data_IF_403524243537
#
_entry.id   IF_403524243537
#
_cell.length_a   1.000
_cell.length_b   1.000
_cell.length_c   1.000
_cell.angle_alpha   90.00
_cell.angle_beta   90.00
_cell.angle_gamma   90.00
#
_symmetry.space_group_name_H-M   'P 1'
#
loop_
_entity.id
_entity.type
_entity.pdbx_description
1 polymer ?
#
# COMPACT_ATOMS: atom_id res chain seq x y z
N UNK A 1 -43.57 -6.33 2.61
CA UNK A 1 -42.93 -5.40 2.11
C UNK A 1 -42.36 -6.03 0.93
N UNK A 2 -42.64 -4.85 0.15
CA UNK A 2 -42.60 -5.31 -1.60
C UNK A 2 -41.20 -5.37 -2.03
N UNK A 3 -40.88 -6.22 -3.00
CA UNK A 3 -39.85 -6.13 -3.66
C UNK A 3 -40.20 -5.16 -4.54
N UNK A 4 -39.11 -3.75 -4.80
CA UNK A 4 -39.34 -2.98 -5.33
C UNK A 4 -38.58 -3.21 -6.77
N UNK A 5 -39.64 -3.98 -7.81
CA UNK A 5 -39.15 -4.42 -9.20
C UNK A 5 -38.20 -3.29 -9.46
N UNK A 6 -36.74 -3.61 -9.63
CA UNK A 6 -35.98 -2.61 -10.10
C UNK A 6 -35.85 -2.75 -11.99
N UNK A 7 -36.21 -1.60 -12.37
CA UNK A 7 -36.15 -1.88 -13.84
C UNK A 7 -34.83 -2.35 -14.53
N UNK A 8 -35.12 -3.46 -15.92
CA UNK A 8 -34.15 -4.18 -16.46
C UNK A 8 -33.13 -3.59 -16.73
N UNK A 9 -33.28 -2.67 -17.01
CA UNK A 9 -31.75 -1.56 -17.40
C UNK A 9 -30.96 -1.51 -16.50
N UNK A 10 -31.31 -1.30 -14.89
CA UNK A 10 -30.13 -1.37 -13.90
C UNK A 10 -30.25 -2.15 -13.81
N UNK A 11 -30.38 -3.68 -13.55
CA UNK A 11 -29.91 -4.25 -13.19
C UNK A 11 -29.02 -5.05 -14.51
N UNK A 12 -28.90 -4.51 -15.76
CA UNK A 12 -28.27 -4.80 -16.91
C UNK A 12 -27.01 -4.27 -16.86
N UNK A 13 -26.81 -2.80 -16.76
CA UNK A 13 -25.97 -2.05 -16.32
C UNK A 13 -25.09 -2.21 -15.21
N UNK A 14 -25.62 -2.45 -14.16
CA UNK A 14 -25.08 -3.27 -12.94
C UNK A 14 -23.97 -4.67 -13.23
N UNK A 15 -24.86 -5.05 -13.47
CA UNK A 15 -23.77 -6.46 -14.28
C UNK A 15 -22.59 -6.49 -15.01
N UNK A 16 -22.90 -5.79 -16.62
CA UNK A 16 -21.92 -5.19 -17.21
C UNK A 16 -21.03 -4.16 -16.27
N UNK A 17 -20.95 -3.65 -15.14
CA UNK A 17 -19.74 -2.89 -14.61
C UNK A 17 -19.00 -4.28 -13.52
N UNK A 18 -19.94 -4.43 -13.02
CA UNK A 18 -19.14 -5.87 -12.19
C UNK A 18 -18.47 -6.84 -12.92
N UNK A 19 -19.18 -6.95 -14.42
CA UNK A 19 -17.85 -8.02 -15.00
C UNK A 19 -16.75 -7.12 -15.74
N UNK A 20 -17.02 -5.97 -15.84
CA UNK A 20 -15.78 -5.02 -16.36
C UNK A 20 -14.67 -4.86 -15.43
N UNK A 21 -15.17 -5.04 -14.14
CA UNK A 21 -14.41 -4.81 -12.60
C UNK A 21 -13.72 -5.91 -12.56
N UNK A 22 -14.32 -7.10 -12.52
CA UNK A 22 -13.60 -7.94 -11.95
C UNK A 22 -12.76 -8.61 -13.54
N UNK A 23 -13.29 -8.57 -14.57
CA UNK A 23 -12.11 -8.53 -16.04
C UNK A 23 -10.77 -7.75 -15.36
N UNK A 24 -10.89 -6.04 -15.11
CA UNK A 24 -9.87 -5.48 -14.68
C UNK A 24 -8.95 -6.04 -13.90
N UNK A 25 -9.65 -6.33 -12.42
CA UNK A 25 -9.05 -7.01 -11.11
C UNK A 25 -8.12 -7.91 -11.66
N UNK A 26 -8.95 -8.61 -12.00
CA UNK A 26 -7.67 -10.12 -12.46
C UNK A 26 -6.54 -9.76 -13.45
N UNK A 27 -6.49 -9.14 -14.48
CA UNK A 27 -5.66 -8.76 -15.01
C UNK A 27 -4.86 -8.02 -14.80
N UNK A 28 -4.96 -6.35 -14.08
CA UNK A 28 -4.26 -5.32 -13.70
C UNK A 28 -3.77 -5.18 -12.27
N UNK A 29 -4.32 -6.07 -11.53
CA UNK A 29 -4.24 -5.51 -10.06
C UNK A 29 -2.81 -5.65 -9.67
N UNK A 30 -2.40 -6.77 -9.94
CA UNK A 30 -0.67 -7.38 -9.36
C UNK A 30 0.20 -6.32 -10.23
N UNK A 31 -0.36 -6.07 -11.59
CA UNK A 31 0.87 -4.74 -12.27
C UNK A 31 0.89 -3.56 -11.55
N UNK A 32 -0.73 -2.94 -11.27
CA UNK A 32 -1.46 -2.07 -10.03
C UNK A 32 -0.33 -2.37 -8.98
N UNK A 33 -0.12 -3.12 -7.97
CA UNK A 33 0.54 -3.43 -6.98
C UNK A 33 2.18 -2.94 -7.24
N UNK A 34 2.89 -3.21 -8.04
CA UNK A 34 3.97 -3.50 -8.66
C UNK A 34 4.28 -2.14 -8.91
N UNK A 35 3.37 -1.59 -9.66
CA UNK A 35 3.94 -0.08 -10.41
C UNK A 35 3.67 1.42 -9.35
N UNK A 36 2.44 0.58 -8.67
CA UNK A 36 2.60 1.81 -7.15
C UNK A 36 3.19 1.59 -6.27
N UNK A 37 4.16 0.16 -5.82
CA UNK A 37 5.33 0.48 -5.19
C UNK A 37 6.51 0.80 -6.07
N UNK A 38 6.67 0.57 -7.18
CA UNK A 38 7.66 1.58 -7.89
C UNK A 38 7.51 2.26 -8.07
N UNK A 39 6.66 3.17 -8.35
CA UNK A 39 6.10 5.00 -8.23
C UNK A 39 6.56 5.47 -6.97
N UNK A 40 5.83 4.91 -5.82
CA UNK A 40 6.38 5.42 -4.54
C UNK A 40 7.70 5.01 -3.86
N UNK A 41 8.30 3.90 -4.06
CA UNK A 41 10.02 4.32 -3.77
C UNK A 41 10.93 4.86 -4.67
N UNK A 42 10.34 5.03 -6.48
CA UNK A 42 11.14 5.72 -6.92
C UNK A 42 10.84 7.47 -6.72
N UNK A 43 9.82 7.90 -6.61
CA UNK A 43 9.31 9.33 -5.85
C UNK A 43 10.11 10.20 -4.70
N UNK A 44 9.59 8.73 -4.18
CA UNK A 44 10.52 9.16 -2.23
C UNK A 44 11.89 8.83 -2.25
N UNK A 45 12.44 8.35 -3.32
CA UNK A 45 13.76 8.11 -3.95
C UNK A 45 14.36 9.04 -4.12
N UNK A 46 13.80 10.19 -5.37
CA UNK A 46 14.49 10.96 -6.22
C UNK A 46 14.49 12.41 -5.12
N UNK A 47 13.11 12.24 -4.31
CA UNK A 47 12.97 13.87 -3.28
C UNK A 47 14.24 14.07 -2.34
N UNK A 48 15.29 12.80 -1.79
CA UNK A 48 15.55 12.67 -0.33
C UNK A 48 16.80 13.31 -0.62
N UNK A 49 17.74 13.43 -2.14
CA UNK A 49 18.70 14.27 -1.88
C UNK A 49 18.44 15.71 -1.91
N UNK A 50 17.05 15.93 -2.69
CA UNK A 50 16.64 17.00 -2.89
C UNK A 50 16.65 17.81 -1.85
N UNK A 51 16.91 17.07 -0.52
CA UNK A 51 15.86 18.00 0.93
C UNK A 51 14.75 18.23 0.79
N UNK A 52 13.50 17.82 0.05
CA UNK A 52 12.44 17.97 -0.27
C UNK A 52 11.53 17.09 0.15
N UNK A 53 12.09 16.31 1.44
CA UNK A 53 10.93 14.91 2.06
C UNK A 53 10.30 15.83 3.47
N UNK A 54 9.00 14.96 3.39
CA UNK A 54 8.11 15.14 4.49
C UNK A 54 8.55 14.50 5.26
N UNK A 55 9.60 13.38 5.40
CA UNK A 55 9.88 12.31 6.26
C UNK A 55 11.23 12.91 6.88
N UNK A 56 11.80 13.96 6.31
CA UNK A 56 12.91 13.97 6.72
C UNK A 56 13.10 14.28 8.18
N UNK A 57 12.29 14.89 9.15
CA UNK A 57 12.23 15.32 10.87
C UNK A 57 12.42 13.52 11.24
N UNK A 58 11.40 12.97 10.82
CA UNK A 58 11.22 11.46 11.67
C UNK A 58 12.69 11.07 11.57
N UNK A 59 12.95 10.72 10.34
CA UNK A 59 14.72 10.38 10.14
C UNK A 59 15.49 10.85 11.19
N UNK A 60 15.62 12.46 10.96
CA UNK A 60 16.79 13.23 11.67
C UNK A 60 16.43 12.71 13.25
N UNK A 61 15.18 12.67 13.97
CA UNK A 61 15.27 12.69 15.05
C UNK A 61 15.85 10.83 15.32
N UNK A 62 15.48 10.13 14.12
CA UNK A 62 15.88 8.71 14.81
C UNK A 62 16.93 8.62 14.63
N UNK A 63 17.81 8.96 13.76
CA UNK A 63 19.25 9.18 13.71
C UNK A 63 19.61 9.64 14.71
N UNK A 64 19.69 11.19 15.29
CA UNK A 64 19.98 11.84 16.88
C UNK A 64 19.71 10.74 17.90
N UNK A 65 18.42 9.78 18.23
CA UNK A 65 18.18 9.25 18.99
C UNK A 65 18.77 7.81 18.57
N UNK A 66 19.85 7.49 17.78
CA UNK A 66 20.43 5.93 17.53
C UNK A 66 22.34 6.25 17.95
N UNK A 67 22.70 6.24 18.70
CA UNK A 67 24.10 6.98 18.61
C UNK A 67 25.37 6.06 17.74
N UNK A 68 25.02 4.59 17.66
CA UNK A 68 25.62 3.86 16.18
C UNK A 68 25.51 4.39 15.10
N UNK A 69 24.48 4.73 14.59
CA UNK A 69 24.03 5.39 13.44
C UNK A 69 24.81 6.69 13.02
N UNK A 70 24.69 7.61 14.05
CA UNK A 70 25.10 9.09 14.32
C UNK A 70 26.24 9.23 14.39
N UNK A 71 27.23 8.19 15.24
CA UNK A 71 28.46 8.32 15.07
C UNK A 71 29.11 7.59 13.66
N UNK A 72 28.54 6.83 12.86
CA UNK A 72 29.18 5.98 11.63
C UNK A 72 29.07 7.38 10.66
N UNK A 73 27.73 8.13 10.19
CA UNK A 73 27.77 8.71 8.97
C UNK A 73 26.98 10.33 9.44
N UNK A 74 27.32 10.82 8.91
CA UNK A 74 26.10 12.34 8.94
C UNK A 74 25.02 12.31 8.56
N UNK A 75 24.32 13.03 8.86
CA UNK A 75 22.88 13.39 8.22
C UNK A 75 22.45 13.28 6.72
N UNK A 76 23.37 14.41 6.65
CA UNK A 76 23.50 14.84 5.01
C UNK A 76 23.61 13.42 3.92
N UNK A 77 24.53 12.68 4.18
CA UNK A 77 25.53 11.37 3.80
C UNK A 77 24.03 10.38 3.93
N UNK A 78 24.15 10.60 4.84
CA UNK A 78 22.46 8.85 5.47
C UNK A 78 21.40 9.11 4.50
N UNK A 79 20.50 11.05 4.83
CA UNK A 79 19.44 10.67 4.05
C UNK A 79 19.67 10.76 2.49
N UNK A 80 20.67 11.11 1.89
CA UNK A 80 21.05 10.86 0.37
C UNK A 80 21.25 9.48 -0.40
N UNK A 81 21.91 8.67 0.63
CA UNK A 81 21.99 7.33 0.03
C UNK A 81 20.72 6.62 0.44
N UNK A 82 20.39 6.80 1.61
CA UNK A 82 18.64 6.43 1.57
C UNK A 82 17.67 6.40 0.79
N UNK A 83 18.11 7.76 -0.07
CA UNK A 83 17.45 8.51 -1.27
C UNK A 83 17.77 7.82 -2.64
N UNK A 84 19.61 7.81 -3.03
CA UNK A 84 18.91 6.73 -4.27
C UNK A 84 18.91 5.63 -4.09
N UNK A 85 19.17 4.59 -2.49
CA UNK A 85 18.97 3.29 -2.32
C UNK A 85 17.00 3.18 -2.99
N UNK A 86 16.40 3.93 -2.32
CA UNK A 86 14.69 3.79 -2.52
C UNK A 86 14.72 4.18 -4.35
N UNK A 87 15.31 5.28 -4.91
CA UNK A 87 15.44 4.96 -6.01
C UNK A 87 15.49 3.90 -7.04
N UNK A 88 16.72 3.57 -6.86
CA UNK A 88 17.26 2.04 -7.31
C UNK A 88 16.13 0.91 -7.20
N UNK A 89 15.38 0.89 -5.91
CA UNK A 89 14.61 -0.39 -5.51
C UNK A 89 13.76 -0.07 -6.49
N UNK A 90 13.11 1.21 -6.46
CA UNK A 90 11.49 1.83 -7.43
C UNK A 90 12.07 1.50 -8.68
N UNK A 91 13.40 1.59 -9.11
CA UNK A 91 13.68 1.47 -11.00
C UNK A 91 13.81 -0.27 -10.79
N UNK A 92 14.65 -0.84 -9.99
CA UNK A 92 14.45 -2.20 -9.64
C UNK A 92 12.95 -2.97 -9.98
N UNK A 93 12.24 -2.48 -9.16
CA UNK A 93 10.39 -3.01 -9.16
C UNK A 93 10.21 -3.01 -10.78
N UNK A 94 10.75 -2.17 -11.89
CA UNK A 94 9.67 -1.76 -13.14
C UNK A 94 10.57 -2.73 -13.87
N UNK A 95 11.46 -3.56 -13.81
CA UNK A 95 12.03 -4.99 -14.80
C UNK A 95 11.62 -6.18 -14.15
N UNK A 96 11.39 -7.35 -14.64
CA UNK A 96 11.10 -8.40 -14.40
C UNK A 96 12.28 -9.14 -13.79
N UNK A 97 13.44 -9.11 -14.30
CA UNK A 97 14.87 -9.82 -14.08
C UNK A 97 15.05 -9.29 -12.77
N UNK A 98 15.01 -8.25 -12.25
CA UNK A 98 15.03 -7.27 -11.21
C UNK A 98 14.10 -7.65 -9.90
N UNK A 99 12.93 -7.91 -10.14
CA UNK A 99 11.87 -7.70 -9.21
C UNK A 99 12.40 -8.61 -7.76
N UNK A 100 13.21 -9.83 -7.81
CA UNK A 100 13.34 -10.61 -5.97
C UNK A 100 14.83 -9.69 -5.81
N UNK A 101 15.74 -8.95 -6.27
CA UNK A 101 17.13 -8.16 -5.52
C UNK A 101 16.24 -6.79 -5.28
N UNK A 102 15.10 -6.28 -6.18
CA UNK A 102 14.51 -5.41 -5.73
C UNK A 102 13.47 -5.31 -4.39
N UNK A 103 12.71 -6.15 -4.16
CA UNK A 103 12.42 -6.73 -3.42
C UNK A 103 12.45 -6.92 -1.75
N UNK A 104 14.03 -7.94 -1.96
CA UNK A 104 15.03 -8.22 -0.62
C UNK A 104 15.77 -7.05 -0.64
N UNK A 105 16.05 -5.68 -1.41
CA UNK A 105 16.57 -4.40 -0.90
C UNK A 105 15.59 -3.41 0.00
N UNK A 106 14.52 -3.51 -0.56
CA UNK A 106 13.16 -3.22 0.02
C UNK A 106 12.79 -3.52 1.24
N UNK A 107 12.66 -4.89 1.36
CA UNK A 107 12.43 -5.84 2.69
C UNK A 107 13.51 -5.07 3.99
N UNK A 108 14.55 -5.09 3.41
CA UNK A 108 15.94 -4.89 4.50
C UNK A 108 15.54 -2.95 4.77
N UNK A 109 15.07 -2.13 3.66
CA UNK A 109 15.05 -0.59 3.97
C UNK A 109 13.32 -0.81 5.03
N UNK A 110 12.13 -1.50 4.54
CA UNK A 110 11.02 -1.63 5.58
C UNK A 110 11.32 -1.60 6.90
N UNK A 111 11.97 -3.18 6.95
CA UNK A 111 12.69 -3.21 8.60
C UNK A 111 12.97 -1.98 8.97
N UNK A 112 13.93 -1.56 8.58
CA UNK A 112 14.37 -0.43 9.25
C UNK A 112 13.56 1.01 9.43
N UNK A 113 12.84 1.17 8.72
CA UNK A 113 11.46 1.94 8.86
C UNK A 113 10.76 1.78 10.12
N UNK A 114 10.68 0.74 10.37
CA UNK A 114 9.71 0.82 12.07
C UNK A 114 10.46 0.90 13.13
N UNK A 115 11.86 0.94 12.96
CA UNK A 115 12.30 1.39 14.16
C UNK A 115 12.44 2.81 14.96
N UNK A 116 11.61 4.07 14.18
CA UNK A 116 11.08 5.09 14.87
C UNK A 116 10.04 4.69 15.50
N UNK A 117 9.17 3.64 15.65
CA UNK A 117 8.35 3.67 16.69
C UNK A 117 8.77 2.98 17.86
N UNK A 118 10.00 2.42 18.14
CA UNK A 118 10.56 1.97 19.14
C UNK A 118 11.40 3.01 19.40
N UNK A 119 12.01 4.41 19.25
CA UNK A 119 13.15 4.75 19.45
C UNK A 119 12.92 6.23 19.30
N UNK A 120 11.51 6.68 19.00
CA UNK A 120 11.18 8.13 19.42
C UNK A 120 9.67 7.52 19.28
N UNK A 121 9.19 7.31 20.27
CA UNK A 121 7.79 7.12 20.60
C UNK A 121 7.11 8.48 20.45
N UNK A 122 7.81 9.48 21.10
CA UNK A 122 6.92 10.53 21.24
C UNK A 122 6.63 11.23 20.31
N UNK A 123 7.94 11.15 19.20
CA UNK A 123 7.59 11.90 17.55
C UNK A 123 6.33 11.07 16.63
N UNK A 124 5.82 9.92 17.27
CA UNK A 124 5.33 8.71 16.31
C UNK A 124 3.94 8.54 17.23
N UNK A 125 3.84 9.26 18.52
CA UNK A 125 2.42 8.94 18.80
C UNK A 125 2.20 9.88 20.34
N UNK A 126 0.82 10.19 20.16
CA UNK A 126 0.54 10.98 21.06
C UNK A 126 -0.03 10.23 21.97
N UNK A 127 -0.12 8.96 21.71
CA UNK A 127 -0.60 7.80 23.06
C UNK A 127 -0.07 6.61 22.79
N UNK A 128 1.54 6.41 23.02
CA UNK A 128 1.48 5.21 22.82
C UNK A 128 0.81 4.27 23.56
N UNK A 129 0.84 2.69 22.71
CA UNK A 129 0.62 2.82 21.65
C UNK A 129 -0.23 2.60 20.39
N UNK A 130 -1.10 3.50 21.27
CA UNK A 130 -2.83 3.42 20.78
C UNK A 130 -3.33 4.77 19.71
N UNK A 131 -2.74 5.45 19.68
CA UNK A 131 -2.74 6.85 19.30
C UNK A 131 -1.69 7.45 18.30
N UNK A 132 -1.82 7.14 16.97
CA UNK A 132 -0.05 7.27 16.80
C UNK A 132 -0.67 9.16 16.11
N UNK A 133 1.02 9.45 16.06
CA UNK A 133 0.49 10.71 15.10
C UNK A 133 0.74 11.15 13.30
N UNK A 134 0.63 11.15 12.80
CA UNK A 134 0.30 11.34 11.09
C UNK A 134 1.51 10.87 11.02
N UNK A 135 2.65 11.17 11.22
CA UNK A 135 4.14 10.47 11.52
C UNK A 135 4.24 9.31 11.28
N UNK A 136 3.89 8.43 12.84
CA UNK A 136 3.76 7.09 13.06
C UNK A 136 3.11 6.37 12.64
N UNK A 137 1.77 6.94 11.99
CA UNK A 137 0.83 6.59 11.25
C UNK A 137 1.42 6.08 9.73
N UNK A 138 1.78 6.68 9.30
CA UNK A 138 2.90 6.54 8.21
C UNK A 138 3.93 5.55 8.21
N UNK A 139 4.42 5.19 9.11
CA UNK A 139 5.36 4.14 9.71
C UNK A 139 4.26 2.75 9.25
N UNK A 140 3.11 2.78 10.08
CA UNK A 140 2.32 1.86 10.39
C UNK A 140 2.34 1.17 8.44
N UNK A 141 1.66 2.24 8.19
CA UNK A 141 1.26 1.68 6.62
C UNK A 141 2.71 1.20 6.21
N UNK A 142 3.72 1.26 6.37
CA UNK A 142 4.90 0.55 5.25
C UNK A 142 5.09 -0.80 5.65
N UNK A 143 4.14 -1.27 6.54
CA UNK A 143 3.97 -2.93 6.86
C UNK A 143 2.85 -3.32 5.68
N UNK A 144 2.09 -2.99 4.88
CA UNK A 144 1.39 -2.78 3.40
C UNK A 144 2.22 -2.94 2.58
N UNK A 145 3.21 -2.19 2.64
CA UNK A 145 4.24 -2.06 1.48
C UNK A 145 5.23 -3.24 1.70
N UNK A 146 5.78 -3.52 2.71
CA UNK A 146 6.52 -4.83 2.95
C UNK A 146 6.12 -5.65 2.56
N UNK A 147 4.57 -6.25 3.26
CA UNK A 147 3.69 -7.23 2.38
C UNK A 147 3.22 -7.61 1.09
N UNK A 148 2.84 -6.26 0.27
CA UNK A 148 2.86 -6.31 -0.65
C UNK A 148 3.91 -6.30 -1.62
N UNK A 149 5.44 -6.28 -1.55
CA UNK A 149 6.47 -6.59 -2.15
C UNK A 149 6.32 -8.33 -1.99
N UNK A 150 5.97 -8.89 -0.90
CA UNK A 150 6.41 -10.14 -0.77
C UNK A 150 5.38 -10.64 -1.70
N UNK A 151 3.99 -10.40 -1.83
CA UNK A 151 3.06 -10.79 -2.96
C UNK A 151 3.67 -10.79 -4.46
N UNK A 152 3.97 -9.17 -4.33
CA UNK A 152 4.85 -9.07 -5.74
C UNK A 152 6.08 -10.12 -6.13
N UNK A 153 7.01 -10.11 -5.25
CA UNK A 153 7.85 -11.34 -5.47
C UNK A 153 7.38 -12.62 -5.43
N UNK A 154 6.57 -13.10 -4.86
CA UNK A 154 6.24 -14.65 -4.64
C UNK A 154 5.20 -14.57 -6.09
N UNK A 155 4.65 -13.85 -6.53
CA UNK A 155 3.91 -13.51 -8.11
C UNK A 155 4.51 -13.57 -9.04
N UNK A 156 5.79 -12.98 -8.92
CA UNK A 156 6.73 -13.12 -10.07
C UNK A 156 8.12 -13.84 -10.27
N UNK A 157 7.68 -14.58 -9.13
CA UNK A 157 8.88 -15.82 -8.97
C UNK A 157 9.31 -16.96 -9.31
N UNK A 158 8.42 -17.68 -10.41
CA UNK A 158 8.50 -18.50 -10.98
C UNK A 158 9.71 -18.38 -12.18
N UNK A 159 10.59 -19.97 -11.84
CA UNK A 159 11.59 -19.77 -13.28
C UNK A 159 10.88 -19.86 -14.35
N UNK A 160 11.06 -18.86 -15.18
CA UNK A 160 10.41 -17.41 -16.57
C UNK A 160 9.45 -19.17 -17.16
N UNK A 161 8.27 -18.20 -17.09
CA UNK A 161 7.36 -18.59 -18.24
C UNK A 161 8.02 -18.00 -19.48
N UNK A 162 8.88 -18.60 -20.27
CA UNK A 162 9.05 -18.93 -21.33
C UNK A 162 7.93 -19.35 -22.23
N UNK A 163 6.90 -18.98 -22.66
CA UNK A 163 6.22 -19.08 -23.50
C UNK A 163 6.64 -19.29 -24.48
N UNK A 164 7.12 -20.45 -25.17
CA UNK A 164 7.54 -20.93 -26.80
C UNK A 164 8.57 -21.85 -26.20
N UNK A 165 8.49 -23.46 -25.86
CA UNK A 165 8.59 -24.50 -26.94
C UNK A 165 8.06 -25.56 -26.54
N UNK A 166 6.96 -26.10 -27.67
CA UNK A 166 5.86 -27.54 -27.09
C UNK A 166 7.02 -28.52 -27.42
N UNK A 167 7.39 -29.01 -26.15
CA UNK A 167 7.86 -30.50 -26.67
C UNK A 167 7.55 -31.27 -25.45
N UNK A 168 6.49 -31.97 -25.32
CA UNK A 168 6.11 -32.95 -23.97
C UNK A 168 7.08 -34.21 -24.20
N UNK A 169 8.02 -34.29 -22.94
CA UNK A 169 9.18 -35.01 -22.50
C UNK A 169 9.49 -35.21 -21.19
N UNK A 170 9.99 -35.97 -21.02
CA UNK A 170 10.60 -36.46 -19.19
C UNK A 170 10.69 -35.64 -18.51
N UNK A 171 11.24 -33.94 -19.01
CA UNK A 171 11.25 -32.85 -18.25
C UNK A 171 9.82 -32.27 -17.76
N UNK A 172 8.75 -32.78 -18.35
CA UNK A 172 7.55 -32.49 -18.05
C UNK A 172 6.95 -32.99 -16.68
N UNK A 173 7.19 -34.45 -16.19
CA UNK A 173 6.82 -35.41 -15.68
C UNK A 173 7.88 -35.02 -14.37
N UNK A 174 9.26 -35.14 -14.50
CA UNK A 174 10.19 -34.21 -13.51
C UNK A 174 9.70 -32.78 -13.25
N UNK A 175 9.45 -32.33 -14.36
CA UNK A 175 8.66 -30.95 -13.19
C UNK A 175 7.67 -31.19 -12.69
N UNK A 176 6.68 -31.61 -12.90
CA UNK A 176 5.62 -32.60 -12.07
C UNK A 176 6.23 -33.04 -10.43
N UNK A 177 6.99 -33.89 -10.89
CA UNK A 177 7.64 -34.30 -9.91
C UNK A 177 8.26 -33.72 -8.95
N UNK A 178 8.78 -32.91 -9.32
CA UNK A 178 9.61 -31.47 -8.36
C UNK A 178 8.66 -30.60 -7.78
N UNK A 179 7.97 -30.56 -8.24
CA UNK A 179 6.62 -29.09 -8.05
C UNK A 179 6.10 -29.85 -6.62
N UNK A 180 5.74 -31.35 -6.66
CA UNK A 180 5.38 -31.94 -5.40
C UNK A 180 5.70 -32.28 -4.59
N UNK A 181 7.29 -32.63 -3.94
CA UNK A 181 7.99 -32.97 -3.45
C UNK A 181 9.16 -31.64 -2.70
N UNK A 182 9.40 -30.46 -3.10
CA UNK A 182 10.40 -29.31 -2.46
C UNK A 182 8.91 -28.91 -1.89
N UNK A 183 9.44 -28.60 -0.28
CA UNK A 183 9.00 -27.53 0.44
C UNK A 183 9.62 -26.35 -0.01
N UNK A 184 9.81 -25.76 -1.26
CA UNK A 184 10.02 -24.53 -1.65
C UNK A 184 9.83 -23.46 -0.40
N UNK A 185 10.89 -22.34 -0.40
CA UNK A 185 10.74 -21.28 0.36
C UNK A 185 9.44 -20.41 -0.64
N UNK A 186 9.56 -20.65 -1.70
CA UNK A 186 8.97 -19.74 -2.77
C UNK A 186 6.96 -20.56 -2.47
N UNK A 187 7.41 -21.63 -2.34
CA UNK A 187 5.13 -22.14 -2.08
C UNK A 187 4.98 -21.63 -0.56
N UNK A 188 5.90 -21.63 0.52
CA UNK A 188 6.02 -20.68 1.66
C UNK A 188 4.83 -19.78 1.44
N UNK A 189 6.13 -18.69 0.80
CA UNK A 189 6.31 -17.37 0.88
C UNK A 189 4.45 -16.69 -0.48
N UNK A 190 4.71 -17.65 -1.18
CA UNK A 190 3.14 -17.45 -1.91
C UNK A 190 1.73 -18.33 -1.28
N UNK A 191 1.70 -18.63 -0.24
CA UNK A 191 0.63 -18.97 1.12
C UNK A 191 0.72 -17.90 2.15
N UNK A 192 1.88 -17.44 2.48
CA UNK A 192 2.33 -16.25 3.74
C UNK A 192 2.07 -14.92 2.68
N UNK A 193 2.59 -14.88 2.29
CA UNK A 193 2.22 -13.66 1.61
C UNK A 193 0.86 -12.16 1.85
N UNK A 194 -0.26 -12.92 1.14
CA UNK A 194 -1.14 -12.62 0.88
C UNK A 194 -2.18 -12.35 2.05
N UNK A 195 -1.60 -13.15 3.16
CA UNK A 195 -2.11 -13.63 4.35
C UNK A 195 -1.48 -12.21 5.40
N UNK A 196 -0.34 -11.56 5.03
CA UNK A 196 0.38 -11.15 5.66
C UNK A 196 0.09 -9.58 5.17
N UNK A 197 -0.56 -9.37 3.98
CA UNK A 197 -0.65 -8.29 3.24
C UNK A 197 -2.24 -7.81 3.61
N UNK A 198 -3.18 -8.89 4.04
CA UNK A 198 -4.48 -9.07 4.27
C UNK A 198 -4.68 -8.41 5.73
N UNK A 199 -3.57 -8.65 7.07
CA UNK A 199 -3.60 -8.92 8.00
C UNK A 199 -3.05 -7.08 8.04
N UNK A 200 -2.06 -6.64 7.38
CA UNK A 200 -2.15 -5.32 7.22
C UNK A 200 -2.95 -4.25 7.13
N UNK A 201 -3.75 -4.88 5.91
CA UNK A 201 -4.42 -4.01 5.39
C UNK A 201 -5.67 -3.82 6.29
N UNK A 202 -6.26 -5.13 7.36
CA UNK A 202 -6.85 -5.28 8.28
C UNK A 202 -6.57 -3.92 9.24
N UNK A 203 -5.38 -4.32 9.77
CA UNK A 203 -4.91 -3.09 10.85
C UNK A 203 -4.91 -1.72 10.56
N UNK A 204 -4.35 -1.40 9.51
CA UNK A 204 -4.49 -0.23 8.73
C UNK A 204 -5.63 0.54 8.79
N UNK A 205 -6.72 -0.48 8.08
CA UNK A 205 -7.91 0.35 7.83
C UNK A 205 -8.53 -0.08 8.96
N UNK A 206 -8.81 -0.61 10.24
CA UNK A 206 -9.30 -0.48 11.42
C UNK A 206 -8.84 0.48 12.31
N UNK A 207 -7.67 0.16 12.24
CA UNK A 207 -7.34 1.16 13.23
C UNK A 207 -7.18 2.67 12.89
N UNK A 208 -7.44 3.07 11.31
CA UNK A 208 -7.57 4.44 10.81
C UNK A 208 -9.12 4.89 11.13
N UNK A 209 -9.98 3.76 11.03
CA UNK A 209 -11.26 3.88 11.18
C UNK A 209 -11.58 4.19 12.30
N UNK A 210 -11.38 3.42 13.34
CA UNK A 210 -11.23 3.74 15.01
C UNK A 210 -10.97 5.27 15.40
N UNK A 211 -9.96 5.39 15.10
CA UNK A 211 -9.45 6.85 14.85
C UNK A 211 -9.79 7.98 14.63
N UNK A 212 -10.64 7.78 13.41
CA UNK A 212 -11.57 9.03 12.59
C UNK A 212 -12.66 9.21 13.27
N UNK A 213 -13.18 7.89 14.00
CA UNK A 213 -14.36 7.93 14.54
C UNK A 213 -14.38 8.13 16.16
N UNK A 214 -13.08 8.09 16.29
CA UNK A 214 -13.14 8.85 17.92
C UNK A 214 -12.58 10.14 17.99
N UNK A 215 -12.29 11.11 16.84
CA UNK A 215 -12.30 12.51 16.72
C UNK A 215 -10.29 12.18 16.66
N UNK A 216 -9.97 11.02 16.89
CA UNK A 216 -8.64 11.69 17.27
C UNK A 216 -7.43 11.21 15.51
N UNK A 217 -7.93 11.22 14.57
CA UNK A 217 -7.89 11.12 13.43
C UNK A 217 -7.66 11.96 12.62
N UNK A 218 -5.89 12.04 12.80
CA UNK A 218 -5.11 13.28 12.36
C UNK A 218 -5.74 13.81 10.67
N UNK A 219 -5.13 12.80 9.61
CA UNK A 219 -5.10 12.34 8.50
C UNK A 219 -6.99 12.71 8.01
N UNK A 220 -8.08 11.98 8.69
CA UNK A 220 -9.84 12.39 8.48
C UNK A 220 -9.73 13.72 8.44
N UNK A 221 -9.10 14.34 9.51
CA UNK A 221 -9.12 15.78 10.21
C UNK A 221 -9.24 16.61 9.01
N UNK A 222 -7.73 16.17 8.56
CA UNK A 222 -6.84 17.78 7.74
C UNK A 222 -7.28 17.09 5.99
N UNK A 223 -8.23 15.92 5.87
CA UNK A 223 -8.94 15.60 4.51
C UNK A 223 -10.17 16.72 4.64
N UNK A 224 -10.73 16.20 5.82
CA UNK A 224 -12.28 17.15 5.98
C UNK A 224 -12.03 19.05 6.33
N UNK A 225 -10.99 19.67 6.78
CA UNK A 225 -10.61 20.83 6.95
C UNK A 225 -10.16 21.18 4.98
N UNK A 226 -9.57 20.04 4.93
CA UNK A 226 -9.59 20.86 2.76
C UNK A 226 -10.62 20.47 2.30
N UNK A 227 -11.43 19.83 2.26
CA UNK A 227 -12.95 19.77 1.58
C UNK A 227 -14.22 20.60 2.03
N UNK A 228 -14.08 20.86 2.91
CA UNK A 228 -15.08 21.49 3.77
C UNK A 228 -15.73 22.39 3.23
N UNK A 229 -15.42 23.14 1.90
CA UNK A 229 -16.45 23.88 1.22
C UNK A 229 -17.81 22.51 0.42
N UNK A 230 -17.48 21.51 0.50
CA UNK A 230 -18.30 20.71 -0.56
C UNK A 230 -19.49 19.68 0.94
N UNK A 231 -18.89 19.60 1.96
CA UNK A 231 -19.80 18.99 3.29
C UNK A 231 -19.49 19.54 4.40
N UNK A 232 -20.15 19.42 5.47
CA UNK A 232 -19.85 19.81 6.60
C UNK A 232 -18.78 19.04 7.51
N UNK A 233 -18.04 18.99 8.48
CA UNK A 233 -17.52 17.97 9.09
C UNK A 233 -17.68 16.99 10.01
N UNK A 234 -19.35 17.60 10.65
CA UNK A 234 -20.39 16.89 11.21
C UNK A 234 -20.42 15.37 10.18
N UNK A 235 -20.44 15.68 8.91
CA UNK A 235 -21.17 14.42 8.10
C UNK A 235 -19.58 13.49 7.23
N UNK A 236 -18.27 14.38 7.31
CA UNK A 236 -17.46 13.92 6.95
C UNK A 236 -16.61 13.28 7.39
N UNK A 237 -16.70 13.49 8.24
CA UNK A 237 -15.65 12.73 9.27
C UNK A 237 -16.39 11.57 9.53
N UNK A 238 -17.64 10.98 10.25
CA UNK A 238 -18.03 10.11 10.51
C UNK A 238 -17.92 9.42 9.59
N UNK A 239 -18.30 9.19 8.27
CA UNK A 239 -18.68 9.05 6.62
C UNK A 239 -16.91 8.28 6.35
N UNK A 240 -16.11 9.01 6.75
CA UNK A 240 -14.51 8.20 6.31
C UNK A 240 -13.89 7.48 7.70
N UNK A 241 -14.87 7.51 8.53
CA UNK A 241 -14.39 6.95 9.50
C UNK A 241 -14.91 5.07 9.11
N UNK A 242 -16.36 5.22 9.13
CA UNK A 242 -17.34 4.08 8.82
C UNK A 242 -16.85 3.33 7.45
N UNK A 243 -15.98 4.37 6.58
CA UNK A 243 -16.07 3.86 4.89
C UNK A 243 -14.80 3.06 5.69
N UNK A 244 -14.02 3.48 6.25
CA UNK A 244 -12.34 2.86 6.91
C UNK A 244 -12.99 1.42 7.50
N UNK A 245 -13.22 1.59 8.55
CA UNK A 245 -14.11 0.63 9.23
C UNK A 245 -14.54 -0.70 8.26
N UNK A 246 -15.36 -0.08 7.71
CA UNK A 246 -16.40 -1.18 7.10
C UNK A 246 -15.18 -2.24 5.70
N UNK A 247 -14.17 -1.14 5.23
CA UNK A 247 -13.24 -1.75 4.37
C UNK A 247 -12.70 -2.82 5.19
N UNK A 248 -11.90 -2.29 6.38
CA UNK A 248 -11.09 -3.19 7.30
C UNK A 248 -11.79 -4.21 8.00
N UNK A 249 -13.21 -4.44 8.26
CA UNK A 249 -14.20 -5.05 7.93
C UNK A 249 -14.67 -6.37 7.10
N UNK A 250 -14.65 -5.58 6.06
CA UNK A 250 -14.92 -6.73 4.96
C UNK A 250 -13.56 -7.55 4.35
N UNK A 251 -12.27 -7.00 4.85
CA UNK A 251 -10.92 -7.61 4.77
C UNK A 251 -10.73 -8.58 5.87
N UNK A 252 -11.55 -8.90 7.01
CA UNK A 252 -11.44 -10.07 7.77
C UNK A 252 -11.67 -10.89 7.67
N UNK A 253 -13.09 -10.93 6.56
CA UNK A 253 -13.15 -12.06 5.86
C UNK A 253 -13.01 -12.22 4.74
N UNK A 254 -12.72 -13.76 3.93
CA UNK A 254 -12.14 -13.78 2.55
C UNK A 254 -13.53 -13.49 1.16
N UNK A 255 -15.05 -13.83 1.99
CA UNK A 255 -16.50 -14.04 1.67
C UNK A 255 -16.52 -12.70 1.12
N UNK A 256 -15.94 -11.53 1.56
CA UNK A 256 -16.50 -9.79 1.75
C UNK A 256 -15.52 -9.07 1.21
N UNK A 257 -14.26 -9.63 0.23
CA UNK A 257 -12.79 -9.00 -0.16
C UNK A 257 -13.61 -8.21 -1.11
N UNK A 258 -14.49 -8.77 -1.90
CA UNK A 258 -14.68 -8.29 -3.38
C UNK A 258 -15.28 -6.80 -2.62
N UNK A 259 -16.23 -6.81 -1.66
CA UNK A 259 -17.11 -5.97 -1.10
C UNK A 259 -16.13 -5.01 -0.39
N UNK A 260 -14.86 -5.25 -0.02
CA UNK A 260 -13.76 -4.05 0.43
C UNK A 260 -13.23 -3.58 -0.88
N UNK A 261 -13.06 -4.36 -2.10
CA UNK A 261 -12.56 -3.92 -3.20
C UNK A 261 -13.85 -2.64 -3.97
N UNK A 262 -14.48 -2.67 -3.72
CA UNK A 262 -15.66 -1.65 -4.08
C UNK A 262 -15.58 -0.49 -3.00
N UNK A 263 -15.06 -0.84 -1.97
CA UNK A 263 -15.53 -0.04 -0.82
C UNK A 263 -14.10 1.24 -0.77
N UNK A 264 -12.75 0.33 -0.88
CA UNK A 264 -11.48 0.97 -1.31
C UNK A 264 -11.47 1.91 -2.74
N UNK A 265 -11.87 1.44 -3.43
CA UNK A 265 -12.12 2.70 -4.77
C UNK A 265 -12.94 3.77 -4.53
N UNK A 266 -14.40 3.91 -3.47
CA UNK A 266 -14.73 4.67 -3.46
C UNK A 266 -13.84 5.48 -2.06
N UNK A 267 -13.71 5.02 -1.11
CA UNK A 267 -12.54 5.82 -0.59
C UNK A 267 -11.15 6.81 -1.15
N UNK A 268 -10.46 5.76 -2.39
CA UNK A 268 -10.08 6.65 -3.30
C UNK A 268 -10.25 7.55 -3.90
N UNK A 269 -11.71 7.48 -3.90
CA UNK A 269 -12.07 8.96 -5.03
C UNK A 269 -11.92 10.38 -3.47
N UNK A 270 -12.55 9.52 -2.53
CA UNK A 270 -12.69 10.76 -1.51
C UNK A 270 -11.58 11.03 -1.03
N UNK A 271 -10.27 10.20 -0.78
CA UNK A 271 -9.16 10.65 -0.26
C UNK A 271 -8.40 11.19 -1.50
N UNK A 272 -8.67 11.55 -2.53
CA UNK A 272 -8.11 12.53 -4.13
C UNK A 272 -8.93 13.61 -3.68
N UNK A 273 -9.74 13.90 -3.55
CA UNK A 273 -10.34 15.15 -2.75
C UNK A 273 -9.80 16.08 -2.71
N UNK A 274 -8.69 16.52 -1.77
CA UNK A 274 -7.86 17.08 -1.29
C UNK A 274 -7.05 17.91 -2.57
N UNK A 275 -6.57 17.23 -3.88
CA UNK A 275 -5.37 17.36 -4.53
C UNK A 275 -6.56 17.64 -5.82
N UNK A 276 -7.72 17.52 -5.70
CA UNK A 276 -8.54 18.30 -7.19
C UNK A 276 -8.45 20.16 -6.43
N UNK A 277 -9.13 20.06 -5.04
CA UNK A 277 -9.80 21.02 -4.20
C UNK A 277 -8.79 21.94 -4.18
N UNK A 278 -7.21 22.02 -3.60
CA UNK A 278 -6.98 22.78 -2.61
C UNK A 278 -5.05 22.11 -2.89
N UNK A 279 -4.99 22.03 -4.14
CA UNK A 279 -3.12 21.02 -4.47
C UNK A 279 -2.20 22.03 -3.72
N UNK A 280 -2.34 23.28 -3.47
CA UNK A 280 -1.84 23.66 -2.67
C UNK A 280 -1.51 23.46 -1.50
N UNK A 281 -1.78 22.56 -0.42
CA UNK A 281 -2.04 21.76 0.64
C UNK A 281 -1.34 20.33 0.16
N UNK A 282 -0.98 20.00 -0.91
CA UNK A 282 -0.59 18.86 -1.38
C UNK A 282 0.94 18.65 -1.58
N UNK A 283 0.98 19.93 -2.76
CA UNK A 283 2.31 19.94 -2.97
C UNK A 283 2.89 20.96 -1.97
N UNK A 284 4.19 20.99 -1.88
CA UNK A 284 4.73 22.11 -1.19
C UNK A 284 5.45 23.66 -2.91
N UNK A 285 6.16 23.97 -2.32
CA UNK A 285 7.26 25.14 -3.72
C UNK A 285 6.60 24.42 -5.18
N UNK A 286 6.96 23.11 -5.34
CA UNK A 286 6.93 22.18 -6.43
C UNK A 286 5.95 21.15 -6.84
N UNK A 287 5.16 20.98 -7.49
CA UNK A 287 4.34 19.68 -7.23
C UNK A 287 5.45 18.43 -6.94
N UNK A 288 6.37 18.30 -7.09
CA UNK A 288 7.61 17.47 -6.65
C UNK A 288 7.70 16.85 -5.32
N UNK A 289 7.85 18.32 -4.65
CA UNK A 289 7.92 18.15 -3.44
C UNK A 289 6.63 18.58 -2.83
N UNK A 290 6.43 16.91 -2.16
CA UNK A 290 4.79 16.60 -1.93
C UNK A 290 5.00 17.20 -0.78
N UNK A 291 3.73 17.48 0.64
CA UNK A 291 3.50 17.99 2.02
C UNK A 291 3.42 16.09 2.29
N UNK A 292 3.79 16.65 3.96
CA UNK A 292 3.77 15.01 4.64
C UNK A 292 1.86 14.26 4.33
N UNK A 293 1.30 14.92 4.16
CA UNK A 293 -0.66 14.23 3.67
C UNK A 293 -0.32 14.13 2.41
N UNK A 294 0.20 14.59 1.42
CA UNK A 294 0.33 14.68 0.29
C UNK A 294 0.86 12.99 -0.29
N UNK A 295 2.19 13.42 0.48
CA UNK A 295 2.69 11.91 0.75
C UNK A 295 2.01 10.49 1.00
N UNK A 296 1.11 10.56 1.93
CA UNK A 296 0.07 9.66 2.55
C UNK A 296 -0.84 9.21 1.63
N UNK A 297 -1.37 10.62 0.78
CA UNK A 297 -2.37 10.08 -0.56
C UNK A 297 -1.97 9.34 -1.82
N UNK A 298 -0.48 9.79 -1.83
CA UNK A 298 0.56 8.98 -2.77
C UNK A 298 0.53 7.00 -2.49
N UNK A 299 0.47 7.35 -1.24
CA UNK A 299 0.73 5.79 -0.50
C UNK A 299 -0.52 4.95 -0.75
N UNK A 300 -1.96 5.44 -0.62
CA UNK A 300 -3.06 5.01 -0.42
C UNK A 300 -3.38 4.59 -1.95
N UNK A 301 -2.47 4.99 -3.23
CA UNK A 301 -2.72 4.10 -4.66
C UNK A 301 -1.78 2.15 -3.93
N UNK A 302 -1.06 2.12 -3.50
CA UNK A 302 -0.44 0.95 -2.90
C UNK A 302 -1.99 0.19 -2.53
N UNK A 303 -2.41 0.86 -1.53
CA UNK A 303 -3.40 0.03 -0.11
C UNK A 303 -4.72 -0.39 -1.58
N UNK A 304 -4.91 0.55 -2.30
CA UNK A 304 -5.91 0.22 -3.34
C UNK A 304 -5.51 -0.86 -4.08
N UNK A 305 -4.20 -1.25 -4.59
CA UNK A 305 -3.89 -2.22 -5.65
C UNK A 305 -4.00 -3.26 -4.39
N UNK A 306 -3.16 -3.16 -3.40
CA UNK A 306 -3.50 -4.52 -2.56
C UNK A 306 -4.57 -4.67 -2.17
N UNK A 307 -5.60 -4.16 -1.89
CA UNK A 307 -6.85 -4.73 -1.44
C UNK A 307 -7.48 -5.34 -3.30
N UNK A 308 -7.02 -4.94 -3.94
CA UNK A 308 -7.46 -5.54 -5.72
C UNK A 308 -6.90 -6.84 -5.75
N UNK A 309 -5.70 -6.62 -5.44
CA UNK A 309 -4.34 -8.10 -5.44
C UNK A 309 -5.74 -9.28 -4.27
N UNK A 310 -6.06 -9.19 -3.10
CA UNK A 310 -6.64 -9.86 -2.55
C UNK A 310 -7.52 -9.81 -3.01
N UNK A 311 -8.86 -9.20 -3.61
CA UNK A 311 -10.47 -9.31 -3.89
C UNK A 311 -10.17 -10.16 -5.23
N UNK A 312 -9.10 -10.86 -5.91
CA UNK A 312 -8.83 -11.65 -7.00
C UNK A 312 -9.74 -12.95 -7.04
N UNK A 313 -10.21 -13.62 -7.48
CA UNK A 313 -11.01 -15.05 -7.56
C UNK A 313 -9.36 -16.27 -7.11
N UNK A 314 -9.48 -17.07 -6.55
CA UNK A 314 -8.30 -18.13 -6.33
C UNK A 314 -8.57 -18.98 -7.01
N UNK A 315 -7.56 -19.07 -8.07
CA UNK A 315 -7.40 -20.43 -8.72
C UNK A 315 -6.85 -20.03 -10.05
N UNK A 316 -6.91 -18.42 -10.71
CA UNK A 316 -6.25 -17.87 -12.21
C UNK A 316 -5.23 -17.49 -12.09
N UNK A 317 -4.23 -18.44 -12.60
CA UNK A 317 -2.66 -17.65 -12.60
C UNK A 317 -2.97 -16.44 -13.50
N UNK A 318 -1.82 -14.92 -13.21
CA UNK A 318 -1.99 -14.16 -14.10
C UNK A 318 -1.51 -14.77 -15.45
#
# INVERSE_FOLDING_TARGET
MSTVNQPGWIRRTVLSIDDRFETFKDRYALGCLRYSLAMVFFWFGIIKPLGMTPATMLVRETLSATPLLRAAVPFSIFISVLGWWEAVVGLGLLSRRTIHLAVGCMMVQMAATFVPLLVVPEVTFHSAPLVPTTPGFYVIKNFVLLSGGLVVASSYGGPGRQQGWNRPGLAAYARRAWEVTAPTPLGRLQRTSPRLLRAGLCLVFLWAGMLTLSGTGEMAGWIVTTVHPLAAPAVLIPLIGVLELSIGLCLLAERTTATAAYLVVVYLLLSLLPLLLRPSLVSNSTPIAVSFEGAYLIKDWVLVSAVLVLARPRGRPP
#
